data_IF_394411380971
#
_entry.id   IF_394411380971
#
_cell.length_a   1.000
_cell.length_b   1.000
_cell.length_c   1.000
_cell.angle_alpha   90.00
_cell.angle_beta   90.00
_cell.angle_gamma   90.00
#
_symmetry.space_group_name_H-M   'P 1'
#
loop_
_entity.id
_entity.type
_entity.pdbx_description
1 polymer ?
#
# COMPACT_ATOMS: atom_id res chain seq x y z
N UNK A 1 -3.76 14.68 23.63
CA UNK A 1 -2.52 14.56 24.07
C UNK A 1 -2.04 13.75 23.56
N UNK A 2 -2.08 12.60 23.61
CA UNK A 2 -1.38 11.17 22.92
C UNK A 2 -1.22 11.62 21.07
N UNK A 3 -2.14 12.52 20.53
CA UNK A 3 -2.28 12.91 18.78
C UNK A 3 -1.12 13.67 18.54
N UNK A 4 -0.89 15.03 19.78
CA UNK A 4 -0.21 16.03 19.76
C UNK A 4 1.10 15.22 19.57
N UNK A 5 1.63 14.33 20.79
CA UNK A 5 3.02 13.68 20.77
C UNK A 5 3.16 12.62 20.33
N UNK A 6 2.62 11.87 19.03
CA UNK A 6 2.50 11.12 17.86
C UNK A 6 3.18 12.21 16.82
N UNK A 7 2.15 13.01 16.40
CA UNK A 7 2.48 14.21 14.90
C UNK A 7 3.51 14.52 15.62
N UNK A 8 4.24 15.30 16.40
CA UNK A 8 5.64 15.86 17.38
C UNK A 8 6.37 15.07 16.37
N UNK A 9 6.34 13.64 17.07
CA UNK A 9 7.56 12.17 17.04
C UNK A 9 7.43 12.16 15.77
N UNK A 10 6.25 12.36 14.71
CA UNK A 10 6.67 11.77 13.44
C UNK A 10 7.41 13.02 12.72
N UNK A 11 7.07 14.37 13.18
CA UNK A 11 7.82 15.45 12.34
C UNK A 11 9.43 15.35 12.69
N UNK A 12 9.33 15.09 13.92
CA UNK A 12 10.89 14.81 14.79
C UNK A 12 11.51 14.22 13.49
N UNK A 13 10.90 12.61 12.95
CA UNK A 13 11.51 11.81 12.67
C UNK A 13 12.05 12.33 11.21
N UNK A 14 10.89 12.84 10.64
CA UNK A 14 11.01 13.13 9.21
C UNK A 14 11.97 14.10 9.05
N UNK A 15 12.20 15.26 9.80
CA UNK A 15 12.94 16.03 9.69
C UNK A 15 14.36 15.59 9.69
N UNK A 16 14.92 14.58 11.16
CA UNK A 16 16.03 13.58 11.17
C UNK A 16 16.63 13.02 10.37
N UNK A 17 15.50 12.13 9.31
CA UNK A 17 15.93 11.17 8.10
C UNK A 17 16.26 12.31 7.25
N UNK A 18 15.43 13.95 6.61
CA UNK A 18 15.66 14.82 5.75
C UNK A 18 17.63 14.70 5.95
N UNK A 19 17.47 15.08 6.78
CA UNK A 19 19.18 15.27 7.26
C UNK A 19 20.14 14.40 7.11
N UNK A 20 20.03 13.35 7.35
CA UNK A 20 20.63 12.14 7.70
C UNK A 20 20.96 11.80 5.54
N UNK A 21 19.94 11.50 5.24
CA UNK A 21 19.66 11.04 3.89
C UNK A 21 19.84 11.93 2.88
N UNK A 22 20.66 11.57 2.09
CA UNK A 22 21.44 12.73 0.80
C UNK A 22 19.99 12.85 -0.31
N UNK A 23 19.87 13.61 -1.05
CA UNK A 23 19.16 13.91 -2.17
C UNK A 23 19.39 12.75 -3.09
N UNK A 24 20.30 11.83 -3.33
CA UNK A 24 20.24 11.03 -4.59
C UNK A 24 19.17 9.68 -4.03
N UNK A 25 19.72 9.41 -1.99
CA UNK A 25 18.93 8.54 -1.58
C UNK A 25 16.98 8.81 -2.04
N UNK A 26 17.01 10.38 -1.65
CA UNK A 26 15.35 10.63 -1.70
C UNK A 26 14.79 10.33 -3.38
N UNK A 27 15.85 10.86 -4.24
CA UNK A 27 15.85 10.60 -5.74
C UNK A 27 15.38 9.10 -6.14
N UNK A 28 15.92 8.31 -5.73
CA UNK A 28 15.76 7.05 -5.84
C UNK A 28 14.41 6.38 -5.56
N UNK A 29 14.01 7.12 -3.97
CA UNK A 29 12.53 6.48 -3.52
C UNK A 29 11.63 6.98 -4.18
N UNK A 30 11.52 8.87 -4.68
CA UNK A 30 10.93 9.62 -5.50
C UNK A 30 10.76 8.22 -7.16
N UNK A 31 11.29 7.77 -7.39
CA UNK A 31 11.07 7.53 -8.46
C UNK A 31 10.47 6.17 -8.21
N UNK A 32 10.40 5.12 -7.71
CA UNK A 32 10.33 4.00 -6.88
C UNK A 32 8.49 3.79 -7.01
N UNK A 33 8.44 5.27 -5.94
CA UNK A 33 7.25 5.61 -5.27
C UNK A 33 6.32 6.17 -6.39
N UNK A 34 7.09 7.03 -7.57
CA UNK A 34 6.18 7.02 -9.05
C UNK A 34 5.28 5.86 -9.16
N UNK A 35 5.65 4.55 -9.66
CA UNK A 35 5.70 3.62 -10.07
C UNK A 35 4.18 2.73 -9.13
N UNK A 36 5.00 3.07 -7.63
CA UNK A 36 4.13 2.19 -6.63
C UNK A 36 3.02 3.01 -6.83
N UNK A 37 2.59 3.89 -6.92
CA UNK A 37 1.17 4.71 -6.91
C UNK A 37 0.55 4.34 -7.96
N UNK A 38 0.84 4.47 -9.07
CA UNK A 38 0.38 4.10 -10.54
C UNK A 38 0.11 2.30 -10.20
N UNK A 39 0.25 1.52 -9.74
CA UNK A 39 0.01 0.09 -9.74
C UNK A 39 -0.95 0.25 -8.81
N UNK A 40 -0.87 1.21 -7.45
CA UNK A 40 -1.98 1.22 -6.36
C UNK A 40 -3.07 2.21 -6.79
N UNK A 41 -2.96 2.93 -7.73
CA UNK A 41 -4.10 3.74 -8.24
C UNK A 41 -5.44 2.84 -8.60
N UNK A 42 -4.54 1.33 -9.77
CA UNK A 42 -5.42 0.58 -10.02
C UNK A 42 -5.80 -0.37 -8.92
N UNK A 43 -5.27 -0.63 -8.29
CA UNK A 43 -5.57 -1.97 -7.91
C UNK A 43 -6.46 -1.90 -6.31
N UNK A 44 -6.07 -1.03 -5.74
CA UNK A 44 -6.32 -0.85 -3.80
C UNK A 44 -7.51 0.32 -3.92
N UNK A 45 -7.93 1.67 -4.61
CA UNK A 45 -8.50 2.88 -4.73
C UNK A 45 -10.02 2.17 -5.04
N UNK A 46 -9.86 1.72 -6.74
CA UNK A 46 -11.25 1.61 -7.17
C UNK A 46 -11.45 0.17 -6.46
N UNK A 47 -11.15 -0.77 -5.67
CA UNK A 47 -11.59 -2.17 -5.25
C UNK A 47 -12.67 -1.76 -4.58
N UNK A 48 -12.14 -0.89 -3.26
CA UNK A 48 -11.78 -0.39 -2.25
C UNK A 48 -14.01 0.14 -2.34
N UNK A 49 -13.85 1.29 -3.16
CA UNK A 49 -14.81 1.89 -3.65
C UNK A 49 -15.92 1.03 -4.99
N UNK A 50 -15.39 0.31 -5.22
CA UNK A 50 -16.53 -0.27 -5.67
C UNK A 50 -17.34 -1.33 -4.46
N UNK A 51 -16.33 -2.28 -3.58
CA UNK A 51 -17.04 -2.92 -2.51
C UNK A 51 -18.00 -1.88 -1.45
N UNK A 52 -17.51 -0.91 -1.52
CA UNK A 52 -18.30 0.07 -0.59
C UNK A 52 -19.78 0.17 -1.10
N UNK A 53 -20.18 0.59 -2.57
CA UNK A 53 -21.05 0.85 -3.07
C UNK A 53 -21.97 -0.94 -3.53
N UNK A 54 -21.49 -1.06 -3.68
CA UNK A 54 -21.96 -2.40 -3.87
C UNK A 54 -22.73 -2.89 -2.62
N UNK A 55 -24.11 -2.35 -2.45
CA UNK A 55 -25.26 -2.83 -1.50
C UNK A 55 -25.48 -4.05 -1.11
N UNK A 56 -25.44 -4.82 -2.29
CA UNK A 56 -25.73 -6.72 -2.14
C UNK A 56 -25.05 -7.23 -1.37
N UNK A 57 -25.60 -8.46 -2.03
CA UNK A 57 -23.93 -9.88 -1.11
C UNK A 57 -23.08 -9.45 -1.03
N UNK A 58 -22.54 -9.14 0.15
CA UNK A 58 -21.19 -8.58 0.65
C UNK A 58 -20.73 -9.81 1.13
N UNK A 59 -21.01 -10.76 1.19
CA UNK A 59 -20.36 -12.28 1.69
C UNK A 59 -20.03 -12.63 0.19
N UNK A 60 -20.50 -12.70 -0.71
CA UNK A 60 -19.77 -13.43 -2.40
C UNK A 60 -19.03 -12.28 -2.22
N UNK A 61 -19.40 -11.10 -2.73
CA UNK A 61 -18.46 -9.85 -3.26
C UNK A 61 -17.19 -9.83 -2.65
N UNK A 62 -16.73 -9.36 -1.32
CA UNK A 62 -15.90 -9.89 -0.85
C UNK A 62 -15.19 -10.49 -1.02
N UNK A 63 -15.44 -12.15 -1.12
CA UNK A 63 -14.00 -12.84 -1.48
C UNK A 63 -13.61 -12.67 -3.28
N UNK A 64 -14.48 -12.24 -4.13
CA UNK A 64 -14.18 -11.94 -5.44
C UNK A 64 -13.12 -10.73 -5.94
N UNK A 65 -13.47 -9.23 -4.88
CA UNK A 65 -13.01 -8.59 -4.78
C UNK A 65 -11.14 -8.69 -4.29
N UNK A 66 -11.23 -9.69 -3.14
CA UNK A 66 -10.18 -10.02 -2.88
C UNK A 66 -9.21 -10.58 -4.09
N UNK A 67 -9.87 -11.93 -4.71
CA UNK A 67 -9.44 -12.79 -5.52
C UNK A 67 -8.92 -11.55 -6.79
N UNK A 68 -9.39 -10.62 -6.75
CA UNK A 68 -9.38 -9.93 -8.33
C UNK A 68 -8.38 -9.06 -7.99
N UNK A 69 -8.21 -7.96 -6.99
CA UNK A 69 -7.24 -7.97 -6.15
C UNK A 69 -5.75 -7.95 -5.96
N UNK A 70 -5.89 -9.53 -5.54
CA UNK A 70 -4.48 -9.96 -5.55
C UNK A 70 -4.15 -10.44 -6.85
N UNK A 71 -4.65 -11.26 -7.59
CA UNK A 71 -4.28 -11.61 -9.44
C UNK A 71 -3.91 -9.76 -9.77
N UNK A 72 -4.67 -8.90 -10.19
CA UNK A 72 -4.08 -7.74 -10.32
C UNK A 72 -2.61 -6.72 -10.09
N UNK A 73 -2.97 -6.84 -8.54
CA UNK A 73 -1.36 -6.90 -7.54
C UNK A 73 0.01 -7.64 -8.36
N UNK A 74 -0.73 -8.81 -8.36
CA UNK A 74 0.63 -9.68 -8.77
C UNK A 74 1.05 -9.87 -10.13
N UNK A 75 0.15 -9.52 -11.06
CA UNK A 75 0.28 -9.30 -12.17
C UNK A 75 1.05 -8.05 -12.18
N UNK A 76 0.51 -6.90 -11.98
CA UNK A 76 1.51 -5.57 -12.15
C UNK A 76 2.26 -6.19 -11.47
N UNK A 77 2.62 -6.21 -9.86
CA UNK A 77 3.60 -6.57 -9.42
C UNK A 77 4.89 -7.28 -10.48
N UNK A 78 4.28 -8.21 -11.15
CA UNK A 78 5.11 -9.34 -12.16
C UNK A 78 5.75 -8.09 -13.45
N UNK A 79 4.85 -7.17 -13.74
CA UNK A 79 5.59 -6.16 -14.95
C UNK A 79 6.26 -5.35 -14.30
N UNK A 80 6.09 -4.52 -13.26
CA UNK A 80 6.78 -4.05 -12.65
C UNK A 80 8.59 -4.59 -12.50
N UNK A 81 8.42 -6.13 -11.75
CA UNK A 81 9.51 -6.63 -11.80
C UNK A 81 10.11 -7.15 -12.95
N UNK A 82 9.67 -7.28 -14.04
CA UNK A 82 10.06 -7.35 -15.39
C UNK A 82 10.88 -6.32 -16.02
N UNK A 83 9.81 -5.05 -15.71
CA UNK A 83 10.28 -4.04 -16.26
C UNK A 83 11.70 -3.29 -15.63
N UNK A 84 11.78 -3.57 -14.14
CA UNK A 84 12.82 -2.59 -13.24
C UNK A 84 14.25 -2.49 -13.50
N UNK A 85 14.51 -3.47 -14.39
CA UNK A 85 16.11 -3.20 -14.91
C UNK A 85 16.27 -2.23 -16.12
N UNK A 86 15.16 -1.98 -16.98
CA UNK A 86 15.16 -1.23 -18.03
C UNK A 86 15.24 0.22 -17.50
N UNK A 87 13.65 0.06 -17.01
CA UNK A 87 13.43 1.35 -15.77
C UNK A 87 15.05 1.89 -15.44
N UNK A 88 15.35 1.20 -14.43
CA UNK A 88 17.18 1.41 -13.97
C UNK A 88 18.09 1.78 -14.92
N UNK A 89 17.83 1.28 -16.20
CA UNK A 89 18.90 1.67 -17.07
C UNK A 89 18.46 3.06 -17.83
N UNK A 90 16.81 3.22 -17.74
CA UNK A 90 16.76 4.79 -18.53
C UNK A 90 17.19 6.00 -16.85
N UNK A 91 16.89 5.95 -15.98
CA UNK A 91 17.63 6.65 -15.07
C UNK A 91 18.61 6.74 -14.91
N UNK A 92 19.49 6.31 -15.23
CA UNK A 92 21.34 5.59 -15.28
C UNK A 92 21.34 5.23 -13.74
N UNK A 93 20.57 4.54 -13.03
CA UNK A 93 21.18 4.18 -11.31
C UNK A 93 20.39 2.22 -11.36
N UNK A 94 21.43 1.89 -11.01
CA UNK A 94 21.37 0.75 -10.54
C UNK A 94 20.59 0.16 -9.38
N UNK A 95 20.70 1.00 -8.63
CA UNK A 95 20.26 1.01 -7.31
C UNK A 95 18.95 0.96 -7.29
N UNK A 96 18.17 1.64 -8.39
CA UNK A 96 16.76 1.37 -8.52
C UNK A 96 16.26 -0.11 -8.86
N UNK A 97 16.88 -0.75 -9.47
CA UNK A 97 16.55 -2.24 -9.80
C UNK A 97 15.77 -2.91 -8.21
N UNK A 98 17.11 -2.54 -7.48
CA UNK A 98 16.88 -3.39 -6.13
C UNK A 98 15.60 -3.14 -5.19
N UNK A 99 15.85 -1.83 -5.60
CA UNK A 99 14.52 -0.99 -4.73
C UNK A 99 12.98 -1.11 -5.56
N UNK A 100 12.97 -1.66 -6.60
CA UNK A 100 12.07 -1.98 -7.69
C UNK A 100 11.20 -2.88 -7.47
N UNK A 101 12.51 -3.95 -7.18
CA UNK A 101 12.05 -5.54 -6.97
C UNK A 101 11.45 -6.00 -5.28
N UNK A 102 11.86 -5.19 -4.78
CA UNK A 102 11.11 -5.25 -3.23
C UNK A 102 10.22 -4.39 -2.89
N UNK A 103 9.88 -3.14 -3.73
CA UNK A 103 8.57 -2.78 -3.84
C UNK A 103 7.87 -3.78 -4.78
N UNK A 104 8.01 -4.25 -5.74
CA UNK A 104 6.66 -5.71 -6.55
C UNK A 104 6.83 -6.76 -5.70
N UNK A 105 7.86 -7.33 -4.90
CA UNK A 105 7.55 -8.54 -3.70
C UNK A 105 6.38 -7.48 -2.87
N UNK A 106 6.39 -6.73 -2.76
CA UNK A 106 5.40 -6.26 -1.14
C UNK A 106 3.82 -5.67 -1.83
N UNK A 107 4.16 -5.36 -2.86
CA UNK A 107 3.00 -4.91 -2.83
C UNK A 107 1.38 -5.52 -3.25
N UNK A 108 1.67 -7.14 -3.29
CA UNK A 108 0.61 -8.05 -3.11
C UNK A 108 0.08 -8.02 -1.90
N UNK A 109 0.78 -7.59 -0.63
CA UNK A 109 0.32 -7.50 0.85
C UNK A 109 -0.86 -6.13 0.84
N UNK A 110 -1.00 -5.30 -0.07
CA UNK A 110 -2.10 -4.48 -0.28
C UNK A 110 -3.21 -5.01 -0.54
N UNK A 111 -3.55 -6.25 -1.09
CA UNK A 111 -4.46 -6.97 -1.55
C UNK A 111 -5.29 -7.21 -0.02
N UNK A 112 -4.84 -7.72 0.83
CA UNK A 112 -5.13 -8.47 2.32
C UNK A 112 -5.92 -7.47 3.13
N UNK A 113 -5.08 -6.12 2.83
CA UNK A 113 -6.19 -4.50 3.13
C UNK A 113 -7.53 -4.05 2.77
N UNK A 114 -7.45 -4.42 1.59
CA UNK A 114 -8.90 -4.12 0.47
C UNK A 114 -10.43 -4.48 1.26
N UNK A 115 -10.52 -6.13 1.76
CA UNK A 115 -11.42 -6.22 2.26
C UNK A 115 -11.84 -5.80 3.89
N UNK A 116 -10.81 -5.66 4.65
CA UNK A 116 -10.51 -5.24 5.75
C UNK A 116 -10.96 -3.30 5.96
N UNK A 117 -10.01 -2.97 4.99
CA UNK A 117 -10.53 -1.58 4.33
C UNK A 117 -12.27 -1.12 4.53
N UNK A 118 -12.54 -1.80 3.59
CA UNK A 118 -13.78 -1.05 3.06
C UNK A 118 -14.98 -2.01 3.96
N UNK A 119 -14.66 -3.12 4.60
CA UNK A 119 -15.27 -3.53 6.09
C UNK A 119 -15.70 -2.16 6.83
N UNK A 120 -14.46 -1.92 7.41
CA UNK A 120 -14.42 -0.53 8.34
C UNK A 120 -15.16 0.19 7.62
N UNK A 121 -14.92 0.93 6.51
CA UNK A 121 -15.54 2.45 6.07
C UNK A 121 -17.43 1.76 6.09
N UNK A 122 -17.62 0.64 5.43
CA UNK A 122 -19.20 0.25 5.64
C UNK A 122 -19.73 0.33 7.19
N UNK A 123 -18.89 -0.27 7.91
CA UNK A 123 -19.51 -0.35 9.03
C UNK A 123 -19.19 1.38 9.87
N UNK A 124 -19.06 2.14 9.38
CA UNK A 124 -18.81 3.35 9.66
C UNK A 124 -17.40 3.66 10.83
N UNK A 125 -16.82 2.56 10.89
CA UNK A 125 -15.49 2.51 12.56
C UNK A 125 -14.61 3.22 11.79
N UNK A 126 -14.43 4.38 11.64
CA UNK A 126 -13.56 4.80 11.20
C UNK A 126 -12.32 5.53 12.39
N UNK A 127 -12.79 5.25 13.50
CA UNK A 127 -12.26 5.45 14.66
C UNK A 127 -10.92 4.54 14.28
N UNK A 128 -11.25 3.52 14.56
CA UNK A 128 -10.14 1.84 14.64
C UNK A 128 -9.38 1.87 13.31
N UNK A 129 -9.88 2.33 12.46
CA UNK A 129 -9.23 2.31 10.82
C UNK A 129 -8.06 3.69 11.26
N UNK A 130 -8.52 4.37 11.91
CA UNK A 130 -7.47 5.71 12.23
C UNK A 130 -6.55 5.12 13.08
N UNK A 131 -6.73 4.68 14.13
CA UNK A 131 -5.82 4.58 15.29
C UNK A 131 -4.99 2.83 14.41
N UNK A 132 -4.92 2.10 13.80
CA UNK A 132 -4.22 1.07 12.88
C UNK A 132 -3.43 1.53 12.41
N UNK A 133 -3.74 2.50 11.34
CA UNK A 133 -2.89 3.42 10.02
C UNK A 133 -2.03 4.46 11.27
N UNK A 134 -2.54 4.98 11.90
CA UNK A 134 -1.64 6.26 13.44
C UNK A 134 -0.74 5.31 13.67
N UNK A 135 -1.21 4.42 14.71
CA UNK A 135 -0.17 2.92 15.24
C UNK A 135 1.41 2.41 14.21
N UNK A 136 0.65 1.90 12.95
CA UNK A 136 1.25 1.62 11.73
C UNK A 136 2.37 2.68 11.37
N UNK A 137 1.97 3.81 11.42
CA UNK A 137 2.88 5.14 10.99
C UNK A 137 3.90 5.47 12.08
N UNK A 138 3.37 5.17 13.25
CA UNK A 138 4.63 5.70 14.10
C UNK A 138 5.52 4.72 14.14
N UNK A 139 5.13 3.52 14.18
CA UNK A 139 6.25 2.27 14.01
C UNK A 139 7.16 2.27 12.61
N UNK A 140 6.54 2.74 11.81
CA UNK A 140 7.44 2.74 10.11
C UNK A 140 8.06 4.00 10.75
N UNK A 141 7.57 5.43 11.02
CA UNK A 141 8.40 6.40 11.25
C UNK A 141 9.63 5.18 12.06
N UNK A 142 9.46 4.97 13.56
CA UNK A 142 10.70 5.03 14.44
C UNK A 142 11.84 3.90 13.68
N UNK A 143 11.04 2.78 12.67
CA UNK A 143 12.13 2.17 12.13
C UNK A 143 12.84 3.39 11.07
N UNK A 144 11.96 3.95 9.91
CA UNK A 144 12.73 4.94 9.34
C UNK A 144 14.35 5.83 9.62
N UNK A 145 13.50 6.04 11.58
CA UNK A 145 15.04 7.10 12.22
C UNK A 145 15.92 6.22 12.71
N UNK A 146 15.60 4.99 13.15
CA UNK A 146 16.56 3.91 13.73
C UNK A 146 17.71 3.11 12.52
N UNK A 147 17.06 2.82 11.60
CA UNK A 147 17.92 2.86 10.14
C UNK A 147 18.60 3.85 9.72
N UNK A 148 17.80 5.08 9.99
CA UNK A 148 18.73 6.27 8.99
C UNK A 148 20.20 6.38 10.00
N UNK A 149 19.94 6.53 11.39
CA UNK A 149 20.51 6.32 12.39
C UNK A 149 22.41 5.81 11.97
N UNK A 150 21.63 4.21 11.77
CA UNK A 150 22.43 2.73 11.03
C UNK A 150 23.37 3.24 10.32
N UNK A 151 23.02 4.55 9.37
CA UNK A 151 23.44 4.95 8.00
C UNK A 151 23.18 3.52 6.87
N UNK A 152 21.74 3.22 7.04
CA UNK A 152 21.42 2.57 5.26
C UNK A 152 20.70 3.11 4.92
N UNK A 153 20.66 4.59 4.35
CA UNK A 153 20.45 5.27 3.59
C UNK A 153 18.73 5.26 2.65
N UNK A 154 18.86 4.78 1.52
CA UNK A 154 17.63 5.00 1.14
C UNK A 154 16.95 3.65 1.71
N UNK A 155 17.30 2.95 1.94
CA UNK A 155 17.23 1.52 2.55
C UNK A 155 16.30 1.71 4.11
N UNK A 156 16.50 2.88 4.36
CA UNK A 156 15.75 3.14 5.94
C UNK A 156 14.35 3.61 5.63
N UNK A 157 13.44 3.78 4.38
CA UNK A 157 12.86 4.53 3.95
C UNK A 157 11.94 3.22 3.42
N UNK A 158 12.98 2.87 2.72
CA UNK A 158 12.41 1.00 2.39
C UNK A 158 12.06 0.29 3.25
N UNK A 159 12.60 -0.45 4.67
CA UNK A 159 11.94 -0.54 5.70
C UNK A 159 10.70 -0.35 6.49
N UNK A 160 10.66 1.11 6.19
CA UNK A 160 9.76 2.23 7.08
C UNK A 160 8.41 1.77 5.95
N UNK A 161 8.10 1.28 4.54
CA UNK A 161 7.59 1.11 4.19
C UNK A 161 6.72 -0.19 4.12
N UNK A 162 7.91 -1.38 4.21
CA UNK A 162 7.63 -2.70 4.50
C UNK A 162 6.67 -3.00 5.89
N UNK A 163 7.51 -1.94 7.31
CA UNK A 163 6.58 -1.92 8.28
C UNK A 163 5.54 -1.29 8.12
N UNK A 164 5.05 -0.18 7.61
CA UNK A 164 4.05 0.33 7.11
C UNK A 164 2.89 -0.31 6.70
N UNK A 165 3.23 -1.34 5.73
CA UNK A 165 2.04 -2.48 5.02
C UNK A 165 1.87 -3.63 6.01
N UNK A 166 2.87 -3.74 6.66
CA UNK A 166 2.94 -5.16 7.27
C UNK A 166 1.66 -4.81 8.76
N UNK A 167 2.37 -3.57 9.35
CA UNK A 167 1.79 -3.55 10.63
C UNK A 167 -0.06 -3.13 10.67
N UNK A 168 -0.12 -2.38 9.59
CA UNK A 168 -1.29 -1.90 8.45
C UNK A 168 -1.91 -3.27 8.05
N UNK A 169 -1.52 -4.34 7.62
CA UNK A 169 -2.21 -5.33 7.22
C UNK A 169 -2.84 -6.41 8.09
N UNK A 170 -2.19 -6.15 8.97
CA UNK A 170 -2.13 -7.34 10.73
C UNK A 170 -3.31 -6.50 11.35
N UNK A 171 -2.86 -5.45 11.71
CA UNK A 171 -3.87 -4.27 12.43
C UNK A 171 -5.40 -4.04 11.92
N UNK A 172 -5.57 -3.85 10.88
CA UNK A 172 -6.79 -4.24 10.10
C UNK A 172 -7.45 -5.10 10.05
N UNK A 173 -6.35 -6.48 9.75
CA UNK A 173 -7.15 -7.55 9.93
C UNK A 173 -7.85 -8.06 10.85
N UNK A 174 -6.89 -7.34 12.28
CA UNK A 174 -7.29 -8.24 13.60
C UNK A 174 -8.34 -6.79 14.15
N UNK A 175 -8.47 -6.11 13.53
CA UNK A 175 -9.58 -5.33 14.08
C UNK A 175 -10.85 -5.29 13.62
N UNK A 176 -10.97 -5.72 11.77
CA UNK A 176 -12.19 -5.85 11.05
C UNK A 176 -12.73 -7.40 11.44
N UNK A 177 -11.84 -8.24 11.86
CA UNK A 177 -12.30 -9.68 11.97
C UNK A 177 -13.17 -10.29 10.91
N UNK A 178 -12.40 -9.93 9.18
CA UNK A 178 -13.64 -10.51 8.59
C UNK A 178 -12.80 -11.47 7.99
N UNK A 179 -13.19 -12.86 7.76
CA UNK A 179 -12.55 -13.63 6.95
C UNK A 179 -13.19 -13.93 5.27
N UNK A 180 -11.98 -14.07 4.51
CA UNK A 180 -12.39 -14.21 3.35
C UNK A 180 -11.37 -15.10 2.64
N UNK A 181 -11.69 -15.17 1.85
CA UNK A 181 -11.34 -16.79 0.77
C UNK A 181 -10.69 -16.55 -0.37
N UNK A 182 -10.06 -17.09 -1.32
CA UNK A 182 -9.75 -16.79 -2.71
C UNK A 182 -10.83 -17.61 -3.32
N UNK A 183 -11.71 -17.16 -4.02
CA UNK A 183 -12.80 -17.30 -4.81
C UNK A 183 -13.34 -17.01 -6.41
N UNK A 184 -12.71 -17.24 -7.19
CA UNK A 184 -12.86 -17.17 -8.70
C UNK A 184 -14.48 -17.34 -9.92
N UNK A 185 -14.78 -16.19 -9.48
CA UNK A 185 -16.30 -16.29 -10.19
C UNK A 185 -15.96 -15.13 -11.54
N UNK A 186 -16.10 -15.74 -12.92
CA UNK A 186 -15.97 -15.10 -13.80
C UNK A 186 -17.21 -13.89 -14.19
N UNK A 187 -18.22 -14.38 -13.85
CA UNK A 187 -18.97 -13.38 -14.20
C UNK A 187 -19.60 -12.46 -13.16
N UNK A 188 -18.92 -12.21 -11.98
CA UNK A 188 -19.14 -10.96 -11.07
C UNK A 188 -18.16 -10.81 -11.54
N UNK A 189 -16.55 -10.89 -12.07
CA UNK A 189 -15.45 -10.46 -12.56
C UNK A 189 -15.66 -8.87 -13.07
N UNK A 190 -16.42 -9.59 -14.08
CA UNK A 190 -16.52 -8.41 -15.42
C UNK A 190 -17.25 -7.63 -15.09
N UNK A 191 -18.17 -7.25 -14.39
CA UNK A 191 -19.21 -6.14 -13.85
C UNK A 191 -17.90 -5.38 -12.58
N UNK A 192 -17.23 -6.13 -11.78
CA UNK A 192 -16.47 -5.28 -10.84
C UNK A 192 -15.22 -4.34 -11.19
N UNK A 193 -14.91 -5.03 -12.46
CA UNK A 193 -13.59 -4.75 -13.15
C UNK A 193 -14.30 -3.40 -14.12
N UNK A 194 -15.36 -3.33 -14.92
CA UNK A 194 -16.00 -2.27 -15.99
C UNK A 194 -16.45 -1.27 -14.63
N UNK A 195 -16.64 -1.50 -13.79
CA UNK A 195 -17.18 -0.79 -12.32
C UNK A 195 -15.68 0.11 -12.13
N UNK A 196 -15.01 -0.34 -11.67
CA UNK A 196 -13.82 0.25 -11.06
C UNK A 196 -13.10 1.11 -12.09
N UNK A 197 -13.15 0.49 -13.38
CA UNK A 197 -12.23 1.48 -14.58
C UNK A 197 -13.35 2.99 -14.29
N UNK A 198 -14.54 2.40 -14.55
CA UNK A 198 -15.04 4.06 -14.58
C UNK A 198 -15.37 4.82 -13.74
N UNK A 199 -14.80 3.91 -12.51
CA UNK A 199 -14.80 5.60 -11.23
C UNK A 199 -13.77 5.73 -10.83
N UNK A 200 -12.21 5.06 -11.79
CA UNK A 200 -11.27 5.79 -11.91
C UNK A 200 -11.09 6.88 -13.09
N UNK A 201 -11.75 6.97 -14.27
CA UNK A 201 -12.05 7.44 -15.33
C UNK A 201 -12.59 8.92 -14.62
N UNK A 202 -13.40 8.86 -14.04
CA UNK A 202 -14.48 9.16 -13.00
C UNK A 202 -13.46 10.84 -12.46
N UNK A 203 -12.28 10.18 -12.07
CA UNK A 203 -11.49 10.69 -10.78
C UNK A 203 -10.43 11.36 -11.65
N UNK A 204 -9.91 11.09 -12.51
CA UNK A 204 -9.17 12.14 -13.47
C UNK A 204 -9.73 13.15 -14.07
#
# INVERSE_FOLDING_TARGET
MAKLATQAFSWISTFTVIRILTPDDYGIMAIAMIFFSLISIFTTNGLIVALVRQQGDIAKSKNQIFTLSLLLNLLLSAVLAASASHIALWYDNQELTKVLWVMAAINPISSFMVVPKAALQINMRFKEKAIVESGAGLMAAAVAFGCALSGFGYWSLIFSDITLSLLTMIGLNWVAKERFKPTFSWHGTREIVGFALNVQFSQL
#
